data_IF_541806573887
#
_entry.id   IF_541806573887
#
_cell.length_a   1.000
_cell.length_b   1.000
_cell.length_c   1.000
_cell.angle_alpha   90.00
_cell.angle_beta   90.00
_cell.angle_gamma   90.00
#
_symmetry.space_group_name_H-M   'P 1'
#
loop_
_entity.id
_entity.type
_entity.pdbx_description
1 polymer ?
#
# COMPACT_ATOMS: atom_id res chain seq x y z
N UNK A 1 3.42 -9.31 4.10
CA UNK A 1 4.23 -10.07 5.57
C UNK A 1 3.57 -11.15 5.71
N UNK A 2 4.30 -12.03 6.52
CA UNK A 2 3.79 -12.80 7.17
C UNK A 2 2.51 -12.22 8.29
N UNK A 3 1.40 -13.36 9.48
CA UNK A 3 1.14 -12.97 10.46
C UNK A 3 1.81 -12.65 11.13
N UNK A 4 3.23 -13.01 11.62
CA UNK A 4 4.55 -12.57 12.52
C UNK A 4 4.79 -11.19 12.78
N UNK A 5 4.43 -10.56 11.36
CA UNK A 5 5.09 -9.18 10.56
C UNK A 5 6.27 -9.25 9.96
N UNK A 6 6.55 -10.81 10.20
CA UNK A 6 8.09 -10.90 8.85
C UNK A 6 8.24 -10.63 7.37
N UNK A 7 8.46 -9.89 6.87
CA UNK A 7 8.44 -9.89 5.22
C UNK A 7 9.45 -11.20 4.98
N UNK A 8 8.03 -11.76 3.61
CA UNK A 8 7.95 -12.67 2.81
C UNK A 8 9.28 -12.20 1.87
N UNK A 9 10.21 -12.93 1.52
CA UNK A 9 11.12 -13.21 0.28
C UNK A 9 10.71 -12.35 -0.98
N UNK A 10 11.12 -11.32 -1.32
CA UNK A 10 10.58 -10.39 -2.61
C UNK A 10 11.75 -10.55 -3.61
N UNK A 11 11.40 -10.07 -4.63
CA UNK A 11 12.48 -9.42 -5.81
C UNK A 11 12.97 -8.42 -5.33
N UNK A 12 13.91 -7.35 -6.42
CA UNK A 12 14.81 -6.40 -5.61
C UNK A 12 13.79 -5.10 -6.48
N UNK A 13 14.17 -3.92 -5.40
CA UNK A 13 13.12 -2.69 -5.88
C UNK A 13 13.08 -2.37 -7.40
N UNK A 14 11.87 -1.61 -7.44
CA UNK A 14 11.89 -1.30 -8.34
C UNK A 14 11.60 0.22 -8.58
N UNK A 15 11.51 0.93 -10.18
CA UNK A 15 11.52 2.44 -9.89
C UNK A 15 9.87 2.92 -9.54
N UNK A 16 10.37 3.97 -8.88
CA UNK A 16 9.18 4.69 -8.70
C UNK A 16 8.34 4.86 -9.91
N UNK A 17 7.30 5.34 -10.10
CA UNK A 17 6.31 5.55 -11.21
C UNK A 17 5.02 6.72 -10.66
N UNK A 18 5.42 7.16 -9.52
CA UNK A 18 4.05 8.20 -8.77
C UNK A 18 4.28 9.12 -10.14
N UNK A 19 5.06 9.72 -10.55
CA UNK A 19 4.84 10.71 -12.20
C UNK A 19 4.16 10.25 -12.91
N UNK A 20 3.16 9.24 -12.93
CA UNK A 20 2.15 8.89 -14.11
C UNK A 20 1.16 9.64 -14.20
N UNK A 21 0.87 10.71 -13.37
CA UNK A 21 -0.32 11.27 -13.46
C UNK A 21 -1.24 11.00 -12.90
N UNK A 22 -1.56 9.33 -12.32
CA UNK A 22 -2.39 8.97 -11.51
C UNK A 22 -2.50 9.37 -10.12
N UNK A 23 -3.53 9.82 -8.99
CA UNK A 23 -3.81 10.56 -7.89
C UNK A 23 -4.21 9.16 -6.72
N UNK A 24 -3.47 9.12 -5.91
CA UNK A 24 -4.16 8.42 -4.45
C UNK A 24 -5.22 9.07 -4.25
N UNK A 25 -6.07 8.79 -4.75
CA UNK A 25 -7.51 8.90 -4.86
C UNK A 25 -8.51 7.68 -3.57
N UNK A 26 -9.29 7.92 -3.09
CA UNK A 26 -10.32 7.24 -2.57
C UNK A 26 -10.67 6.07 -3.33
N UNK A 27 -10.08 4.61 -2.76
CA UNK A 27 -10.36 3.36 -3.62
C UNK A 27 -9.08 3.04 -4.53
N UNK A 28 -8.05 3.81 -4.48
CA UNK A 28 -7.05 3.54 -5.31
C UNK A 28 -5.51 2.75 -4.61
N UNK A 29 -5.10 2.01 -5.32
CA UNK A 29 -3.75 0.77 -5.25
C UNK A 29 -2.69 1.46 -5.08
N UNK A 30 -1.71 1.42 -4.14
CA UNK A 30 -0.50 2.31 -4.83
C UNK A 30 0.38 1.39 -3.79
N UNK A 31 1.91 1.15 -4.43
CA UNK A 31 3.18 0.93 -3.91
C UNK A 31 2.90 1.51 -2.46
N UNK A 32 4.13 0.82 -1.84
CA UNK A 32 4.34 1.22 -0.15
C UNK A 32 6.05 1.01 -0.55
N UNK A 33 6.32 2.11 0.04
CA UNK A 33 7.63 2.59 -0.09
C UNK A 33 8.65 2.99 1.05
N UNK A 34 10.03 2.88 1.50
CA UNK A 34 10.58 3.57 2.04
C UNK A 34 10.76 4.84 1.86
N UNK A 35 12.15 5.81 2.57
CA UNK A 35 12.34 7.10 1.95
C UNK A 35 13.01 6.95 0.54
N UNK A 36 13.43 6.23 0.68
CA UNK A 36 14.19 6.19 -0.71
C UNK A 36 12.62 5.90 -1.96
N UNK A 37 13.40 6.59 -3.21
CA UNK A 37 12.33 7.08 -4.15
C UNK A 37 11.79 5.86 -4.54
N UNK A 38 13.25 4.83 -5.23
CA UNK A 38 12.97 3.44 -5.81
C UNK A 38 13.39 2.65 -4.99
N UNK A 39 12.02 2.22 -4.24
CA UNK A 39 12.23 1.62 -3.20
C UNK A 39 11.38 0.15 -2.50
N UNK A 40 10.24 0.21 -3.62
CA UNK A 40 9.26 -0.20 -3.93
C UNK A 40 9.21 -1.83 -4.01
N UNK A 41 9.28 -2.74 -3.06
CA UNK A 41 9.33 -4.18 -3.85
C UNK A 41 7.72 -4.76 -3.99
N UNK A 42 6.87 -5.42 -2.79
CA UNK A 42 5.77 -6.49 -2.71
C UNK A 42 4.87 -5.57 -2.06
N UNK A 43 5.34 -4.61 -1.15
CA UNK A 43 4.06 -4.33 -0.14
C UNK A 43 3.31 -3.19 -1.32
N UNK A 44 2.06 -2.87 -0.71
CA UNK A 44 1.01 -1.99 -1.69
C UNK A 44 -0.23 -1.74 -0.27
N UNK A 45 -0.79 -0.39 -0.28
CA UNK A 45 -1.67 0.20 0.29
C UNK A 45 -2.90 0.20 -0.45
N UNK A 46 -3.93 0.04 0.01
CA UNK A 46 -5.79 0.94 -0.15
C UNK A 46 -5.93 2.10 -0.12
N UNK A 47 -5.79 3.40 -0.46
CA UNK A 47 -6.15 4.12 -0.35
C UNK A 47 -8.06 4.44 0.31
N UNK A 48 -8.11 4.68 1.70
CA UNK A 48 -9.37 4.72 2.01
C UNK A 48 -10.80 6.84 2.07
N UNK A 49 -9.24 7.16 1.59
CA UNK A 49 -9.85 8.84 1.55
C UNK A 49 -9.00 8.98 0.38
N UNK A 50 -8.98 10.78 -0.46
CA UNK A 50 -8.38 11.05 -0.76
C UNK A 50 -7.61 11.71 -0.21
N UNK A 51 -5.97 11.16 -0.56
CA UNK A 51 -4.75 11.48 -0.01
C UNK A 51 -3.73 12.18 -0.83
N UNK A 52 -4.13 13.46 -1.01
CA UNK A 52 -3.42 14.24 -2.22
C UNK A 52 -2.18 14.38 -1.61
N UNK A 53 -1.67 14.42 -0.38
CA UNK A 53 -0.24 14.20 0.44
C UNK A 53 0.48 13.20 -0.12
N UNK A 54 0.12 12.20 -0.50
CA UNK A 54 0.66 10.56 -0.88
C UNK A 54 1.04 10.78 -2.51
N UNK A 55 0.33 12.39 -3.64
CA UNK A 55 0.99 12.41 -4.93
C UNK A 55 2.04 12.87 -5.08
N UNK A 56 2.73 12.71 -6.10
CA UNK A 56 3.85 13.47 -6.59
C UNK A 56 3.78 14.70 -6.96
N UNK A 57 4.62 15.31 -6.34
CA UNK A 57 4.96 16.80 -5.91
C UNK A 57 6.38 17.25 -6.95
N UNK A 58 7.13 16.53 -6.68
CA UNK A 58 8.66 17.05 -6.95
C UNK A 58 9.17 15.86 -7.48
N UNK A 59 10.76 16.38 -7.55
CA UNK A 59 11.55 15.08 -7.90
C UNK A 59 12.46 14.71 -6.13
N UNK A 60 12.40 15.59 -5.62
CA UNK A 60 12.99 15.14 -3.99
C UNK A 60 12.27 14.26 -3.51
N UNK A 61 12.78 13.19 -2.49
CA UNK A 61 12.35 12.11 -2.13
C UNK A 61 11.13 12.11 -0.92
N UNK A 62 11.15 13.51 -0.38
CA UNK A 62 9.59 13.16 0.26
C UNK A 62 8.49 13.73 -0.23
N UNK A 63 8.92 14.08 -1.76
CA UNK A 63 7.49 14.89 -2.64
C UNK A 63 7.26 13.78 -4.15
N UNK A 64 8.54 12.99 -3.79
CA UNK A 64 7.89 12.16 -5.39
C UNK A 64 6.83 11.10 -5.00
N UNK A 65 6.34 10.89 -4.28
CA UNK A 65 4.67 10.23 -3.44
C UNK A 65 4.52 8.61 -4.30
N UNK A 66 3.68 8.32 -3.94
CA UNK A 66 3.31 6.93 -4.20
C UNK A 66 2.33 6.53 -5.33
N UNK A 67 3.31 5.44 -5.72
CA UNK A 67 3.21 5.00 -7.04
C UNK A 67 1.25 4.71 -7.45
N UNK A 68 0.50 5.06 -7.85
CA UNK A 68 -0.93 4.41 -7.85
C UNK A 68 -0.68 4.01 -9.42
N UNK A 69 -1.14 2.19 -8.83
CA UNK A 69 -1.20 1.07 -10.21
C UNK A 69 -1.99 0.66 -10.44
N UNK A 70 -3.20 1.04 -9.97
CA UNK A 70 -4.92 0.38 -9.62
C UNK A 70 -5.81 0.84 -8.83
N UNK A 71 -7.35 0.10 -8.88
CA UNK A 71 -8.28 0.75 -8.18
C UNK A 71 -9.11 -0.50 -7.95
N UNK A 72 -9.85 -0.58 -6.63
CA UNK A 72 -10.96 -1.34 -6.22
C UNK A 72 -11.80 -0.91 -7.16
N UNK A 73 -12.24 -2.52 -8.16
CA UNK A 73 -13.58 -2.20 -8.75
C UNK A 73 -14.90 -2.66 -7.81
N UNK A 74 -14.26 -3.51 -6.99
CA UNK A 74 -15.19 -4.31 -6.25
C UNK A 74 -14.84 -4.62 -4.65
N UNK A 75 -15.36 -4.55 -3.80
CA UNK A 75 -15.52 -4.98 -2.16
C UNK A 75 -15.12 -3.93 -1.45
N UNK A 76 -15.21 -2.28 -1.72
CA UNK A 76 -14.97 -1.67 -1.15
C UNK A 76 -15.55 -1.37 0.33
N UNK A 77 -16.49 -2.31 0.22
CA UNK A 77 -17.32 -2.42 1.89
C UNK A 77 -16.39 -3.56 2.14
N UNK A 78 -15.66 -4.29 2.05
CA UNK A 78 -14.71 -5.60 2.63
C UNK A 78 -13.43 -4.51 3.30
N UNK A 79 -13.00 -3.13 2.20
CA UNK A 79 -11.80 -2.84 2.51
C UNK A 79 -12.50 -1.72 3.67
N UNK A 80 -13.30 -1.43 3.56
CA UNK A 80 -13.81 -0.43 5.03
C UNK A 80 -14.04 -1.23 6.40
N UNK A 81 -14.28 -2.53 6.24
CA UNK A 81 -14.53 -2.98 7.34
C UNK A 81 -13.09 -3.40 8.07
N UNK A 82 -12.24 -3.86 6.97
CA UNK A 82 -10.71 -3.84 7.45
C UNK A 82 -10.08 -2.88 8.16
N UNK A 83 -10.36 -1.71 7.80
CA UNK A 83 -9.65 -0.27 8.21
C UNK A 83 -10.07 -0.22 9.62
N UNK A 84 -11.86 -0.84 10.13
CA UNK A 84 -12.16 -1.03 11.26
C UNK A 84 -11.86 -1.35 11.93
N UNK A 85 -10.74 -2.64 12.47
CA UNK A 85 -10.26 -3.63 12.69
C UNK A 85 -9.66 -3.47 14.45
N UNK A 86 -9.96 -4.01 15.07
CA UNK A 86 -9.11 -3.30 15.81
C UNK A 86 -7.80 -3.69 15.80
N UNK A 87 -6.74 -2.53 16.20
CA UNK A 87 -5.55 -2.79 16.17
C UNK A 87 -4.94 -2.67 17.37
N UNK A 88 -2.98 -3.27 17.42
CA UNK A 88 -2.32 -2.81 18.40
C UNK A 88 -0.86 -2.93 17.43
N UNK A 89 0.42 -2.82 18.69
CA UNK A 89 1.35 -3.21 18.29
C UNK A 89 2.17 -4.48 18.41
N UNK A 90 2.77 -4.68 17.03
CA UNK A 90 3.20 -6.22 16.62
C UNK A 90 4.48 -6.22 15.84
N UNK A 91 5.52 -6.64 16.42
CA UNK A 91 6.59 -7.12 15.35
C UNK A 91 7.44 -5.72 15.34
N UNK A 92 7.75 -4.10 16.17
CA UNK A 92 7.67 -3.22 16.14
C UNK A 92 6.80 -2.16 15.35
N UNK A 93 6.07 -2.76 14.73
CA UNK A 93 4.95 -2.05 13.92
C UNK A 93 3.74 -1.68 14.67
N UNK A 94 3.06 -0.14 14.69
CA UNK A 94 1.80 0.20 14.93
C UNK A 94 0.82 -0.10 14.12
N UNK A 95 -0.58 -0.19 14.38
CA UNK A 95 -1.80 -0.08 14.03
C UNK A 95 -1.79 -1.66 13.31
N UNK A 96 -1.31 -2.56 14.02
CA UNK A 96 -1.91 -4.05 13.36
C UNK A 96 -2.33 -4.48 13.86
N UNK A 97 -3.57 -5.18 13.17
CA UNK A 97 -5.00 -5.72 13.31
C UNK A 97 -4.76 -6.84 14.17
N UNK A 98 -5.31 -6.38 15.64
CA UNK A 98 -4.69 -7.85 16.70
C UNK A 98 -5.04 -9.17 16.08
N UNK A 99 -6.65 -9.80 15.26
CA UNK A 99 -6.39 -10.59 14.80
C UNK A 99 -6.15 -10.35 13.26
N UNK A 100 -5.29 -11.32 12.98
CA UNK A 100 -4.47 -11.52 11.49
C UNK A 100 -5.92 -11.13 10.48
N UNK A 101 -5.63 -10.04 9.48
CA UNK A 101 -6.02 -10.14 7.67
C UNK A 101 -5.22 -10.33 7.17
N UNK A 102 -5.56 -11.45 6.16
CA UNK A 102 -4.63 -12.63 5.51
C UNK A 102 -5.41 -12.83 3.61
N UNK A 103 -4.47 -12.13 2.75
CA UNK A 103 -4.79 -12.30 2.09
C UNK A 103 -4.02 -13.73 1.49
N UNK A 104 -6.00 -14.91 0.44
CA UNK A 104 -5.90 -15.69 0.83
C UNK A 104 -5.06 -16.36 -0.54
N UNK A 105 -5.36 -15.55 -1.30
CA UNK A 105 -4.77 -15.59 -3.27
C UNK A 105 -5.35 -14.40 -3.50
N UNK A 106 -3.89 -14.30 -4.30
CA UNK A 106 -4.03 -13.22 -5.68
C UNK A 106 -4.16 -13.95 -6.89
N UNK A 107 -4.54 -13.44 -8.16
CA UNK A 107 -4.26 -13.88 -9.47
C UNK A 107 -4.78 -12.98 -10.24
N UNK A 108 -3.86 -13.21 -11.31
CA UNK A 108 -4.47 -12.14 -12.66
C UNK A 108 -5.30 -12.70 -13.53
N UNK A 109 -6.86 -12.04 -13.91
CA UNK A 109 -7.49 -12.27 -14.40
C UNK A 109 -7.32 -11.82 -15.82
N UNK A 110 -7.44 -12.55 -17.10
CA UNK A 110 -7.25 -12.01 -18.46
C UNK A 110 -7.47 -13.32 -19.36
#
# INVERSE_FOLDING_TARGET
MDAGMKEKKNNSPIKNEAANGLKNNLGTIAMARTNMVDSATSQFFINVKNNDFLNHRSAAPAEFGYAVFGQVIEGMDVVHNIEKVRTGNKGGHQDVPVDAVMINSAKVEG
#
